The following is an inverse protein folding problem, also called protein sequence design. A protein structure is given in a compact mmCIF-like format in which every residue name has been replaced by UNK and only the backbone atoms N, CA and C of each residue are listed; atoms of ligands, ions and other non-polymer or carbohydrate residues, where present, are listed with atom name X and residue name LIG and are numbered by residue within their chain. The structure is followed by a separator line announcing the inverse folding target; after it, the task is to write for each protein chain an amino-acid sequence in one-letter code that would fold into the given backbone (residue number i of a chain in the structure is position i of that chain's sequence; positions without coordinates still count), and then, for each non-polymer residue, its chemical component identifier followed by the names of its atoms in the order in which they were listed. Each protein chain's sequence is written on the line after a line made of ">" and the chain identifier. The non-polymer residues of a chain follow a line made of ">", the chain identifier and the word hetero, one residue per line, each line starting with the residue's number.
data_IF_233101745746
#
_entry.id   IF_233101745746
#
_cell.length_a   1.000
_cell.length_b   1.000
_cell.length_c   1.000
_cell.angle_alpha   90.00
_cell.angle_beta   90.00
_cell.angle_gamma   90.00
#
_symmetry.space_group_name_H-M   'P 1'
#
loop_
_entity.id
_entity.type
_entity.pdbx_description
1 polymer ?
#
# COMPACT_ATOMS: atom_id res chain seq x y z
N UNK A 1 -2.70 0.52 3.80
CA UNK A 1 -1.19 1.18 3.27
C UNK A 1 -0.31 1.39 4.42
N UNK A 2 0.70 1.29 4.85
CA UNK A 2 1.76 1.54 5.55
C UNK A 2 2.79 2.40 5.77
N UNK A 3 2.83 3.23 6.74
CA UNK A 3 4.27 4.27 6.46
C UNK A 3 5.14 3.77 7.42
N UNK A 4 6.30 3.34 7.19
CA UNK A 4 7.26 2.74 8.33
C UNK A 4 8.30 3.14 8.07
N UNK A 5 9.54 2.97 9.26
CA UNK A 5 10.91 3.07 9.06
C UNK A 5 11.83 2.12 7.77
N UNK A 6 12.59 2.94 7.65
CA UNK A 6 13.11 2.35 6.39
C UNK A 6 13.75 1.18 6.85
N UNK A 7 14.43 0.51 7.79
CA UNK A 7 14.80 -0.48 8.83
C UNK A 7 14.04 -1.43 8.30
N UNK A 8 12.64 -1.20 8.94
CA UNK A 8 11.35 -2.40 8.84
C UNK A 8 11.26 -3.11 7.49
N UNK A 9 12.05 -2.26 6.77
CA UNK A 9 12.30 -2.82 5.05
C UNK A 9 13.00 -3.56 4.60
N UNK A 10 14.02 -3.86 5.72
CA UNK A 10 15.44 -4.56 5.69
C UNK A 10 15.28 -6.30 4.91
N UNK A 11 14.45 -6.77 5.57
CA UNK A 11 13.60 -8.35 5.05
C UNK A 11 12.75 -8.43 4.64
N UNK A 12 12.06 -7.35 3.60
CA UNK A 12 11.36 -7.56 2.84
C UNK A 12 11.33 -8.48 1.84
N UNK A 13 10.30 -9.25 1.34
CA UNK A 13 10.26 -9.63 0.10
C UNK A 13 10.76 -8.84 -1.56
N UNK A 14 11.97 -9.56 -2.01
CA UNK A 14 12.27 -8.62 -3.31
C UNK A 14 10.96 -8.07 -3.96
N UNK A 15 9.90 -8.91 -4.01
CA UNK A 15 8.52 -8.54 -4.74
C UNK A 15 7.51 -7.17 -3.98
N UNK A 16 8.20 -7.24 -2.70
CA UNK A 16 7.56 -6.22 -2.18
C UNK A 16 7.94 -4.59 -2.41
N UNK A 17 7.22 -4.42 -3.32
CA UNK A 17 7.61 -2.72 -3.32
C UNK A 17 7.34 -1.35 -2.16
N UNK A 18 7.88 -0.61 -2.18
CA UNK A 18 7.89 0.72 -1.24
C UNK A 18 8.81 1.87 -1.89
N UNK A 19 7.66 2.51 -1.51
CA UNK A 19 8.45 4.25 -2.20
C UNK A 19 9.10 5.38 -0.63
N UNK A 20 9.78 5.94 -1.28
CA UNK A 20 9.79 7.26 -0.05
C UNK A 20 9.00 7.91 0.29
N UNK A 21 8.44 8.18 1.20
CA UNK A 21 7.52 9.45 1.47
C UNK A 21 8.19 11.04 1.03
N UNK A 22 6.91 11.54 0.22
CA UNK A 22 7.26 12.82 -0.33
C UNK A 22 6.68 13.73 0.71
N UNK A 23 5.65 13.56 1.29
CA UNK A 23 5.36 14.53 2.26
C UNK A 23 6.36 14.59 3.69
N UNK A 24 5.82 16.02 3.77
CA UNK A 24 6.96 16.72 5.07
C UNK A 24 7.12 15.63 6.39
N UNK A 25 5.50 15.86 6.68
CA UNK A 25 5.55 15.37 8.19
C UNK A 25 5.89 13.78 8.44
N UNK A 26 5.89 13.62 6.82
CA UNK A 26 6.87 11.53 6.97
C UNK A 26 7.85 11.55 6.57
N UNK A 27 8.77 12.67 6.13
CA UNK A 27 9.78 12.27 5.39
C UNK A 27 10.62 11.13 6.09
N UNK A 28 12.08 10.42 4.98
CA UNK A 28 12.56 9.69 5.72
C UNK A 28 11.81 7.73 5.73
N UNK A 29 10.88 8.54 6.25
CA UNK A 29 10.25 6.61 6.05
C UNK A 29 9.77 6.34 4.52
N UNK A 30 9.44 4.84 4.93
CA UNK A 30 8.68 4.69 3.36
C UNK A 30 7.10 4.34 3.45
N UNK A 31 6.85 4.31 2.06
CA UNK A 31 5.67 3.74 2.27
C UNK A 31 5.24 2.89 0.99
N UNK A 32 4.46 1.94 2.00
CA UNK A 32 3.93 0.33 0.83
C UNK A 32 2.29 0.47 1.03
N UNK A 33 2.17 0.37 0.08
CA UNK A 33 0.77 -0.08 -0.67
C UNK A 33 0.50 -1.32 -1.05
N UNK A 34 0.02 -2.53 -0.44
CA UNK A 34 -0.35 -3.72 -0.48
C UNK A 34 -1.73 -4.19 -0.78
N UNK A 35 -2.10 -4.84 -1.82
CA UNK A 35 -3.32 -5.75 -1.73
C UNK A 35 -3.43 -6.82 -1.00
N UNK A 36 -4.32 -7.58 -0.31
CA UNK A 36 -4.84 -8.67 0.25
C UNK A 36 -5.85 -9.38 -0.58
N UNK A 37 -4.40 -10.24 -1.31
CA UNK A 37 -5.25 -10.95 -2.57
C UNK A 37 -6.29 -12.19 -2.31
N UNK A 38 -5.80 -13.14 -1.55
CA UNK A 38 -7.23 -13.90 -0.83
C UNK A 38 -8.27 -13.08 -0.50
N UNK A 39 -8.43 -11.88 -0.12
CA UNK A 39 -9.88 -11.14 0.23
C UNK A 39 -10.24 -10.12 -0.31
N UNK A 40 -9.56 -9.73 -1.95
CA UNK A 40 -9.91 -8.99 -2.74
C UNK A 40 -10.91 -9.86 -4.01
N UNK A 41 -12.09 -8.65 -3.67
CA UNK A 41 -13.33 -9.21 -4.58
C UNK A 41 -13.16 -9.18 -5.90
N UNK A 42 -12.17 -8.22 -6.45
CA UNK A 42 -12.36 -7.87 -7.93
C UNK A 42 -13.38 -6.85 -8.59
N UNK A 43 -13.39 -6.16 -7.85
CA UNK A 43 -14.53 -4.80 -7.94
C UNK A 43 -13.80 -4.01 -8.97
N UNK A 44 -12.95 -3.56 -8.94
CA UNK A 44 -12.12 -2.50 -9.64
C UNK A 44 -12.06 -1.21 -9.01
N UNK A 45 -12.88 -1.25 -8.56
CA UNK A 45 -12.79 0.29 -7.76
C UNK A 45 -11.41 0.96 -7.21
N UNK A 46 -10.83 0.35 -6.52
CA UNK A 46 -9.40 0.93 -6.77
C UNK A 46 -8.83 1.84 -7.89
N UNK A 47 -8.85 0.29 -8.85
CA UNK A 47 -8.07 1.18 -10.15
C UNK A 47 -8.94 2.13 -11.24
N UNK A 48 -10.12 2.55 -11.02
CA UNK A 48 -11.20 3.41 -11.47
C UNK A 48 -10.98 4.90 -10.58
N UNK A 49 -10.92 4.57 -9.23
CA UNK A 49 -10.02 6.43 -8.18
C UNK A 49 -8.99 6.52 -8.46
N UNK A 50 -8.16 5.88 -8.76
CA UNK A 50 -6.97 5.66 -8.60
C UNK A 50 -6.42 6.90 -10.13
N UNK A 51 -6.28 8.27 -8.93
CA UNK A 51 -5.94 9.97 -9.76
C UNK A 51 -4.20 9.59 -10.56
N UNK A 52 -3.82 8.28 -10.27
CA UNK A 52 -2.35 8.78 -11.08
C UNK A 52 -2.22 8.00 -12.59
N UNK A 53 -1.76 8.60 -13.57
CA UNK A 53 -1.66 7.67 -15.08
C UNK A 53 -0.13 8.34 -15.32
N UNK A 54 0.67 7.41 -15.79
CA UNK A 54 1.69 7.25 -16.44
C UNK A 54 1.45 8.33 -17.43
N UNK A 55 2.88 8.95 -17.53
CA UNK A 55 2.59 10.12 -18.73
C UNK A 55 2.70 10.00 -20.43
N UNK A 56 3.47 8.58 -20.60
CA UNK A 56 3.76 8.54 -22.18
C UNK A 56 2.10 7.41 -22.36
N UNK A 57 1.32 6.63 -21.40
CA UNK A 57 0.34 5.67 -21.53
C UNK A 57 -0.38 6.42 -20.34
N UNK A 58 -1.62 6.72 -20.91
CA UNK A 58 -2.81 7.58 -19.97
C UNK A 58 -3.58 6.10 -19.34
N UNK A 59 -3.59 5.30 -20.39
CA UNK A 59 -3.89 3.78 -19.91
C UNK A 59 -3.67 3.10 -18.88
N UNK A 60 -2.12 3.14 -18.61
CA UNK A 60 -1.55 2.51 -17.60
C UNK A 60 -1.64 3.57 -15.83
N UNK A 61 -1.95 3.21 -14.50
CA UNK A 61 -2.37 3.76 -13.65
C UNK A 61 -1.24 2.88 -12.81
N UNK A 62 -1.45 4.07 -11.64
CA UNK A 62 -0.54 3.65 -10.58
C UNK A 62 -0.46 2.35 -10.11
N UNK A 63 -2.04 1.67 -10.34
CA UNK A 63 -2.64 0.45 -9.84
C UNK A 63 -3.43 -0.22 -11.06
N UNK A 64 -3.27 -1.45 -11.56
CA UNK A 64 -3.91 -2.05 -12.89
C UNK A 64 -4.37 -3.55 -12.36
N UNK A 65 -5.22 -3.61 -13.14
CA UNK A 65 -6.27 -4.95 -12.86
C UNK A 65 -5.09 -5.85 -13.16
N UNK A 66 -4.91 -7.33 -12.67
CA UNK A 66 -3.96 -8.31 -13.18
C UNK A 66 -4.99 -9.84 -12.74
N UNK A 67 -4.66 -10.47 -13.86
CA UNK A 67 -4.91 -12.28 -13.56
C UNK A 67 -4.45 -12.75 -11.79
N UNK A 68 -5.34 -12.89 -10.62
CA UNK A 68 -5.32 -13.35 -9.50
C UNK A 68 -4.37 -14.54 -9.77
N UNK A 69 -4.88 -15.72 -10.61
CA UNK A 69 -3.68 -16.93 -10.11
C UNK A 69 -2.42 -16.57 -10.81
N UNK A 70 -2.01 -15.62 -11.58
CA UNK A 70 -0.74 -15.49 -11.99
C UNK A 70 0.22 -15.03 -10.42
N UNK A 71 -0.46 -13.80 -9.74
CA UNK A 71 -0.18 -13.20 -8.72
C UNK A 71 -0.46 -13.26 -7.15
N UNK A 72 -1.63 -14.56 -6.77
CA UNK A 72 -1.71 -15.25 -5.40
C UNK A 72 -0.70 -15.37 -5.01
N UNK A 73 0.35 -16.44 -5.10
CA UNK A 73 1.11 -16.58 -4.34
C UNK A 73 1.91 -15.80 -3.94
N UNK A 74 2.70 -14.97 -4.79
CA UNK A 74 3.86 -13.76 -4.63
C UNK A 74 3.05 -12.87 -3.63
N UNK A 75 1.74 -12.23 -3.95
CA UNK A 75 1.02 -11.48 -3.22
C UNK A 75 0.55 -11.80 -1.58
N UNK A 76 0.39 -13.19 -1.82
CA UNK A 76 0.36 -13.73 -0.09
C UNK A 76 1.35 -13.48 0.77
N UNK A 77 2.53 -13.96 0.10
CA UNK A 77 4.19 -13.38 1.24
C UNK A 77 4.29 -12.27 1.24
N UNK A 78 3.87 -11.12 0.00
CA UNK A 78 4.11 -9.80 0.19
C UNK A 78 3.34 -9.35 1.68
N UNK A 79 1.74 -9.75 1.33
CA UNK A 79 1.04 -9.94 2.35
C UNK A 79 1.12 -10.11 3.77
N UNK A 80 1.42 -11.41 4.22
CA UNK A 80 2.14 -11.82 5.41
C UNK A 80 3.14 -10.66 6.05
N UNK A 81 3.99 -10.33 4.83
CA UNK A 81 5.06 -9.08 5.36
C UNK A 81 4.63 -8.13 6.13
N UNK A 82 3.65 -7.44 5.04
CA UNK A 82 2.77 -6.33 5.48
C UNK A 82 2.45 -6.10 6.53
N UNK A 83 1.92 -7.46 6.95
CA UNK A 83 0.52 -7.23 8.44
C UNK A 83 1.73 -6.98 9.79
N UNK A 84 3.18 -7.87 9.55
CA UNK A 84 3.63 -7.67 10.56
C UNK A 84 4.91 -6.09 10.49
N UNK A 85 4.04 -5.23 9.75
CA UNK A 85 4.96 -3.71 9.39
C UNK A 85 4.35 -3.45 10.55
N UNK A 86 5.36 -2.75 11.44
CA UNK A 86 4.65 -1.82 12.54
C UNK A 86 3.12 -0.63 12.13
N UNK A 87 2.67 -0.68 13.06
CA UNK A 87 1.80 0.45 12.73
C UNK A 87 1.95 1.62 12.68
N UNK A 88 1.31 2.94 12.16
CA UNK A 88 1.95 4.68 12.44
C UNK A 88 1.04 4.48 14.01
N UNK A 89 2.10 5.87 14.72
CA UNK A 89 1.59 5.53 16.16
C UNK A 89 0.52 7.11 15.45
N UNK A 90 -0.99 6.92 15.84
CA UNK A 90 -1.71 7.62 15.94
C UNK A 90 -1.91 8.78 16.45
N UNK A 91 -1.21 9.16 17.19
CA UNK A 91 -0.88 10.60 17.96
C UNK A 91 0.32 11.45 17.40
N UNK A 92 1.06 10.51 16.33
CA UNK A 92 1.99 11.79 15.37
C UNK A 92 1.10 12.05 14.28
N UNK A 93 -0.18 12.18 13.73
CA UNK A 93 -1.46 12.44 12.91
C UNK A 93 -1.60 13.68 13.25
N UNK A 94 -1.04 14.78 12.51
CA UNK A 94 -1.37 16.34 12.87
C UNK A 94 -2.67 16.45 12.40
N UNK A 95 -3.81 15.48 11.62
CA UNK A 95 -4.40 15.75 10.70
C UNK A 95 -5.10 14.43 10.67
N UNK A 96 -6.57 14.71 10.43
CA UNK A 96 -7.18 13.39 9.87
C UNK A 96 -7.85 13.87 8.55
N UNK A 97 -7.30 13.39 7.28
CA UNK A 97 -7.75 13.35 6.00
C UNK A 97 -8.06 12.49 5.36
N UNK A 98 -8.02 11.95 4.13
CA UNK A 98 -8.26 11.54 3.12
C UNK A 98 -7.12 10.26 3.12
N UNK A 99 -5.79 11.18 2.80
CA UNK A 99 -4.36 10.22 2.99
C UNK A 99 -4.18 9.51 4.96
N UNK A 100 -4.47 9.87 5.39
CA UNK A 100 -3.81 10.48 7.02
C UNK A 100 -5.17 8.63 7.41
N UNK A 101 -6.25 9.04 6.92
CA UNK A 101 -7.17 7.87 7.84
C UNK A 101 -6.83 6.76 7.12
N UNK A 102 -6.17 6.47 5.76
CA UNK A 102 -5.54 4.99 5.50
C UNK A 102 -4.28 4.44 6.00
N UNK A 103 -3.27 5.45 6.59
CA UNK A 103 -2.37 4.73 7.66
C UNK A 103 -3.27 4.52 8.73
N UNK A 104 -4.19 4.55 9.26
CA UNK A 104 -4.64 3.92 10.38
C UNK A 104 -5.21 2.81 10.63
N UNK A 105 -5.26 1.65 11.03
CA UNK A 105 -5.53 0.45 11.46
C UNK A 105 -6.82 0.53 11.29
N UNK A 106 -7.41 -0.19 9.81
CA UNK A 106 -9.14 -0.46 9.39
C UNK A 106 -9.82 -1.36 11.05
N UNK A 107 -10.84 -1.38 11.67
CA UNK A 107 -11.30 -1.74 12.57
C UNK A 107 -12.17 -2.77 11.87
N UNK A 108 -13.20 -2.67 10.61
CA UNK A 108 -13.93 -3.44 9.94
C UNK A 108 -13.10 -3.71 8.64
N UNK A 109 -12.68 -4.85 8.75
CA UNK A 109 -12.45 -5.79 7.58
C UNK A 109 -13.05 -7.27 7.28
N UNK A 110 -12.80 -7.00 5.63
CA UNK A 110 -13.28 -8.20 4.68
C UNK A 110 -15.07 -8.56 4.40
#
# INVERSE_FOLDING_TARGET
>A
AKVVPPEAMENAPASLHSLDVKSRDMRGQKYVLQVAPEDCTGCNLCVEVCPAKDRQNPEIKAINMMSRLEHVEEEKINYDFFLNLPEIDRSKLERIDIRTSQLITPLFEY
#
